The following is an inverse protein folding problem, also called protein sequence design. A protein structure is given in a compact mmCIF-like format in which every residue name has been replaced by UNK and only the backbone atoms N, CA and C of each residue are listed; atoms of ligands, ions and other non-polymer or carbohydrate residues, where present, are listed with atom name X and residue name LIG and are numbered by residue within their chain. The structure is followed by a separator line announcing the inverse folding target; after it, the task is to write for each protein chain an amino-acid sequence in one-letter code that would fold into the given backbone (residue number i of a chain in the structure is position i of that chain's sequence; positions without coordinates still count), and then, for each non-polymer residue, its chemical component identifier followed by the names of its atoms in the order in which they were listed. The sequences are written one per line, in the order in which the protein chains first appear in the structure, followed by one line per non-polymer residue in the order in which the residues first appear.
data_IF_184555967762
#
_entry.id   IF_184555967762
#
_cell.length_a   1.000
_cell.length_b   1.000
_cell.length_c   1.000
_cell.angle_alpha   90.00
_cell.angle_beta   90.00
_cell.angle_gamma   90.00
#
_symmetry.space_group_name_H-M   'P 1'
#
loop_
_entity.id
_entity.type
_entity.pdbx_description
1 polymer ?
#
# COMPACT_ATOMS: atom_id res chain seq x y z
N UNK A 1 4.00 32.32 7.99
CA UNK A 1 4.41 30.80 7.64
C UNK A 1 4.52 30.43 6.58
N UNK A 2 4.98 30.29 5.65
CA UNK A 2 5.36 29.89 4.60
C UNK A 2 4.89 28.40 3.98
N UNK A 3 3.74 28.33 3.34
CA UNK A 3 3.11 27.37 2.87
C UNK A 3 3.90 26.56 2.03
N UNK A 4 4.54 25.66 2.94
CA UNK A 4 5.48 24.70 2.39
C UNK A 4 4.48 23.81 0.74
N UNK A 5 4.28 24.42 -0.34
CA UNK A 5 3.76 24.02 -1.48
C UNK A 5 4.86 23.14 -1.96
N UNK A 6 4.97 22.02 -1.16
CA UNK A 6 6.06 20.94 -1.79
C UNK A 6 5.10 19.97 -2.57
N UNK A 7 4.24 20.03 -3.83
CA UNK A 7 3.39 19.44 -4.29
C UNK A 7 4.27 17.96 -4.37
N UNK A 8 3.04 17.05 -4.16
CA UNK A 8 3.66 15.93 -4.17
C UNK A 8 3.65 15.67 -5.41
N UNK A 9 4.59 15.15 -5.96
CA UNK A 9 5.03 14.76 -7.58
C UNK A 9 4.70 13.15 -7.97
N UNK A 10 4.75 12.55 -6.92
CA UNK A 10 4.46 11.00 -7.42
C UNK A 10 4.33 10.54 -6.04
N UNK A 11 2.84 9.59 -6.50
CA UNK A 11 2.10 8.52 -4.98
C UNK A 11 2.22 7.76 -5.59
N UNK A 12 2.88 6.55 -4.60
CA UNK A 12 3.11 5.21 -4.56
C UNK A 12 2.00 4.78 -3.50
N UNK A 13 1.41 3.83 -3.28
CA UNK A 13 0.43 2.98 -2.54
C UNK A 13 0.44 1.47 -2.29
N UNK A 14 0.77 1.36 -1.35
CA UNK A 14 1.49 -0.20 -0.84
C UNK A 14 0.13 -0.79 -0.02
N UNK A 15 -0.04 -2.22 -0.62
CA UNK A 15 -0.59 -3.34 0.96
C UNK A 15 0.32 -4.59 0.42
N UNK A 16 0.04 -5.53 1.73
CA UNK A 16 0.43 -6.83 1.71
C UNK A 16 -0.70 -7.70 1.00
N UNK A 17 -1.63 -7.52 0.66
CA UNK A 17 -2.45 -8.40 0.93
C UNK A 17 -2.92 -8.22 -0.58
N UNK A 18 -2.98 -9.49 -1.29
CA UNK A 18 -2.43 -9.45 -2.56
C UNK A 18 -4.24 -9.84 -3.32
N UNK A 19 -5.61 -10.37 -2.35
CA UNK A 19 -6.98 -9.85 -1.98
C UNK A 19 -7.31 -8.11 -2.59
N UNK A 20 -6.59 -7.76 -1.34
CA UNK A 20 -7.50 -6.59 -1.37
C UNK A 20 -7.03 -6.04 -2.56
N UNK A 21 -5.69 -6.12 -3.08
CA UNK A 21 -4.82 -5.47 -4.65
C UNK A 21 -5.54 -5.77 -5.43
N UNK A 22 -6.24 -7.11 -5.36
CA UNK A 22 -7.34 -7.78 -6.72
C UNK A 22 -7.96 -6.67 -6.65
N UNK A 23 -8.62 -6.73 -5.10
CA UNK A 23 -10.09 -5.53 -5.28
C UNK A 23 -10.34 -4.22 -5.52
N UNK A 24 -9.29 -3.89 -5.37
CA UNK A 24 -8.73 -2.23 -5.63
C UNK A 24 -8.98 -2.25 -7.43
N UNK A 25 -8.05 -3.17 -7.95
CA UNK A 25 -8.02 -3.07 -9.35
C UNK A 25 -9.37 -3.33 -10.07
N UNK A 26 -9.95 -4.02 -10.08
CA UNK A 26 -11.59 -4.27 -10.34
C UNK A 26 -12.97 -3.34 -9.94
N UNK A 27 -13.88 -3.13 -10.53
CA UNK A 27 -14.81 -2.39 -10.21
C UNK A 27 -15.32 -2.92 -9.18
N UNK A 28 -15.52 -2.18 -7.85
CA UNK A 28 -16.28 -1.82 -6.67
C UNK A 28 -17.68 -2.84 -6.75
N UNK A 29 -18.50 -2.45 -8.00
CA UNK A 29 -19.61 -3.16 -7.90
C UNK A 29 -19.56 -4.69 -8.21
N UNK A 30 -18.84 -5.63 -8.45
CA UNK A 30 -18.57 -6.98 -8.32
C UNK A 30 -18.64 -7.43 -7.02
N UNK A 31 -18.46 -6.45 -5.77
CA UNK A 31 -17.94 -7.35 -4.45
C UNK A 31 -19.12 -7.01 -4.00
N UNK A 32 -18.70 -7.71 -2.69
CA UNK A 32 -20.24 -7.79 -1.19
C UNK A 32 -20.43 -6.22 -1.24
N UNK A 33 -21.37 -5.49 -1.14
CA UNK A 33 -21.98 -4.23 0.12
C UNK A 33 -20.84 -3.44 0.49
N UNK A 34 -20.41 -4.34 1.78
CA UNK A 34 -19.43 -3.88 2.46
C UNK A 34 -17.66 -4.19 2.07
N UNK A 35 -17.48 -4.40 1.21
CA UNK A 35 -16.22 -4.46 0.23
C UNK A 35 -16.51 -3.24 -0.84
N UNK A 36 -17.52 -3.80 -1.72
CA UNK A 36 -17.85 -2.44 -2.61
C UNK A 36 -17.73 -1.12 -2.03
N UNK A 37 -18.37 -0.86 -0.89
CA UNK A 37 -18.11 0.64 -0.67
C UNK A 37 -16.85 0.99 -0.09
N UNK A 38 -16.00 0.56 0.58
CA UNK A 38 -14.45 0.41 0.78
C UNK A 38 -13.54 0.93 -0.11
N UNK A 39 -13.67 -0.37 -1.51
CA UNK A 39 -13.09 0.17 -2.83
C UNK A 39 -13.72 0.96 -3.48
N UNK A 40 -14.67 1.14 -3.50
CA UNK A 40 -15.14 2.78 -4.01
C UNK A 40 -15.08 4.06 -3.68
N UNK A 41 -14.59 4.10 -2.11
CA UNK A 41 -13.96 5.14 -2.08
C UNK A 41 -12.41 5.25 -1.89
N UNK A 42 -11.90 4.00 -2.04
CA UNK A 42 -10.32 4.10 -2.16
C UNK A 42 -10.49 4.44 -3.97
N UNK A 43 -11.21 3.77 -5.07
CA UNK A 43 -11.14 4.35 -6.18
C UNK A 43 -11.68 6.09 -6.46
N UNK A 44 -12.24 6.16 -5.34
CA UNK A 44 -12.99 7.87 -5.58
C UNK A 44 -11.27 8.90 -4.89
N UNK A 45 -10.77 8.35 -4.28
CA UNK A 45 -10.01 9.12 -3.76
C UNK A 45 -8.28 9.06 -4.34
N UNK A 46 -7.80 7.87 -4.79
CA UNK A 46 -6.59 7.39 -5.36
C UNK A 46 -6.87 7.07 -6.98
N UNK A 47 -5.56 6.77 -7.52
CA UNK A 47 -5.24 5.89 -8.96
C UNK A 47 -5.10 4.67 -8.83
N UNK A 48 -5.97 3.42 -9.56
CA UNK A 48 -6.29 2.16 -8.96
C UNK A 48 -4.37 1.77 -9.40
N UNK A 49 -3.83 2.45 -10.12
CA UNK A 49 -2.54 2.17 -10.65
C UNK A 49 -0.93 2.45 -9.72
N UNK A 50 -1.34 3.28 -9.02
CA UNK A 50 -0.97 3.68 -8.00
C UNK A 50 -0.74 3.02 -6.47
N UNK A 51 -1.40 1.40 -6.93
CA UNK A 51 -1.52 0.42 -6.12
C UNK A 51 -0.66 -0.61 -6.00
N UNK A 52 -0.32 -1.01 -5.38
CA UNK A 52 1.22 -2.12 -5.31
C UNK A 52 1.32 -2.87 -4.53
N UNK A 53 1.86 -4.43 -4.07
CA UNK A 53 2.05 -5.57 -3.69
C UNK A 53 3.40 -5.04 -3.02
N UNK A 54 3.51 -4.78 -1.57
CA UNK A 54 4.69 -5.44 -1.03
C UNK A 54 4.45 -6.27 -0.53
N UNK A 55 5.51 -7.71 0.31
CA UNK A 55 5.94 -8.25 1.12
C UNK A 55 5.25 -8.21 2.57
N UNK A 56 5.01 -8.79 3.15
CA UNK A 56 4.40 -8.40 4.67
C UNK A 56 5.44 -7.92 5.78
N UNK A 57 6.82 -8.75 5.21
CA UNK A 57 7.79 -8.50 5.86
C UNK A 57 8.65 -6.58 5.37
N UNK A 58 8.07 -6.84 4.40
CA UNK A 58 8.82 -5.06 3.89
C UNK A 58 7.69 -3.97 3.98
N UNK A 59 6.68 -4.59 4.39
CA UNK A 59 5.44 -3.97 4.92
C UNK A 59 5.63 -2.89 6.49
N UNK A 60 6.12 -1.39 6.32
CA UNK A 60 6.03 -0.71 7.83
C UNK A 60 4.54 -0.44 8.43
N UNK A 61 3.61 -1.15 7.96
CA UNK A 61 2.62 -0.90 8.56
C UNK A 61 2.09 -2.16 9.05
N UNK A 62 2.54 -3.72 9.00
CA UNK A 62 3.05 -4.77 9.75
C UNK A 62 3.53 -4.55 11.05
N UNK A 63 4.35 -3.73 11.18
CA UNK A 63 4.80 -3.68 12.85
C UNK A 63 3.77 -3.04 13.79
N UNK A 64 3.23 -1.90 13.14
CA UNK A 64 2.37 -1.33 13.67
C UNK A 64 1.51 -2.09 14.22
N UNK A 65 0.68 -2.92 13.64
CA UNK A 65 -0.44 -3.38 13.28
C UNK A 65 -0.01 -4.74 14.10
N UNK A 66 1.00 -5.81 14.86
CA UNK A 66 1.62 -6.33 15.88
C UNK A 66 1.93 -6.03 16.69
N UNK A 67 1.09 -5.12 17.54
CA UNK A 67 1.38 -5.14 19.01
C UNK A 67 2.91 -4.49 19.94
N UNK A 68 3.64 -3.84 18.98
CA UNK A 68 4.60 -3.77 18.70
C UNK A 68 4.80 -2.71 20.39
N UNK A 69 5.65 -3.10 20.83
CA UNK A 69 5.95 -2.24 21.98
C UNK A 69 6.74 -0.73 21.98
N UNK A 70 6.56 0.53 22.00
CA UNK A 70 7.27 1.77 21.93
C UNK A 70 8.74 1.96 21.77
N UNK A 71 9.15 0.56 22.52
CA UNK A 71 11.00 1.17 22.51
C UNK A 71 11.52 0.18 21.05
N UNK A 72 10.87 -0.88 20.35
CA UNK A 72 11.10 -1.49 19.69
C UNK A 72 10.07 -1.16 18.18
N UNK A 73 9.01 0.09 18.18
CA UNK A 73 9.18 0.70 17.18
C UNK A 73 10.45 1.41 16.88
N UNK A 74 10.63 2.44 18.08
CA UNK A 74 11.70 3.69 17.70
C UNK A 74 13.09 3.46 17.46
N UNK A 75 13.52 1.75 17.75
CA UNK A 75 14.61 1.25 16.80
C UNK A 75 14.40 0.16 15.80
N UNK A 76 12.90 0.38 14.75
CA UNK A 76 12.60 -0.37 13.77
C UNK A 76 13.08 0.33 12.83
N UNK A 77 13.96 -0.02 12.37
CA UNK A 77 14.40 0.23 10.50
C UNK A 77 13.83 0.27 9.65
N UNK A 78 12.89 -0.60 9.49
CA UNK A 78 11.86 -0.70 8.59
C UNK A 78 10.23 0.12 9.33
N UNK A 79 10.24 0.39 10.32
CA UNK A 79 9.44 1.66 10.26
C UNK A 79 9.51 2.91 9.93
N UNK A 80 10.96 2.99 10.26
CA UNK A 80 11.80 4.80 10.61
C UNK A 80 12.10 4.95 8.57
N UNK A 81 12.61 3.92 7.92
CA UNK A 81 13.26 4.14 6.57
C UNK A 81 14.08 2.70 6.41
N UNK A 82 13.04 2.14 5.35
CA UNK A 82 12.89 0.66 4.75
C UNK A 82 14.13 0.82 3.68
N UNK A 83 14.92 0.32 3.87
CA UNK A 83 16.15 0.09 3.22
C UNK A 83 15.36 0.50 0.76
N UNK A 84 14.50 -0.65 1.08
CA UNK A 84 14.11 -0.71 -0.55
C UNK A 84 13.69 1.06 -0.95
N UNK A 85 12.94 1.87 0.04
CA UNK A 85 12.26 2.82 -0.68
C UNK A 85 13.62 3.44 -0.96
N UNK A 86 14.76 4.26 -0.07
CA UNK A 86 15.98 4.52 -0.59
C UNK A 86 16.57 4.18 -1.99
N UNK A 87 16.18 3.20 -2.44
CA UNK A 87 16.28 2.47 -3.64
C UNK A 87 15.79 2.98 -5.00
N UNK A 88 16.47 3.04 -6.34
CA UNK A 88 15.73 3.68 -7.29
C UNK A 88 14.49 2.62 -7.74
N UNK A 89 13.30 3.19 -7.81
CA UNK A 89 11.81 2.97 -8.20
C UNK A 89 11.45 1.57 -8.93
N UNK A 90 13.07 1.25 -9.85
CA UNK A 90 13.09 -0.22 -10.54
C UNK A 90 13.68 -1.42 -9.64
N UNK A 91 13.87 -0.96 -8.99
CA UNK A 91 14.25 -2.18 -7.63
C UNK A 91 13.76 -1.91 -6.43
N UNK A 92 11.89 -1.29 -6.13
CA UNK A 92 11.38 -1.94 -5.33
C UNK A 92 10.66 -3.28 -5.38
N UNK A 93 10.43 -4.28 -4.27
CA UNK A 93 10.05 -5.26 -4.07
C UNK A 93 8.32 -5.16 -4.61
N UNK A 94 8.12 -4.78 -5.93
CA UNK A 94 6.95 -4.92 -6.60
C UNK A 94 7.03 -6.52 -6.94
N UNK A 95 5.30 -7.36 -6.61
CA UNK A 95 5.38 -8.44 -6.57
C UNK A 95 4.55 -8.10 -7.66
N UNK A 96 4.81 -8.85 -8.91
CA UNK A 96 4.12 -8.92 -10.02
C UNK A 96 2.61 -9.69 -10.05
N UNK A 97 1.61 -9.53 -8.87
CA UNK A 97 0.75 -9.81 -8.80
C UNK A 97 -0.54 -10.16 -10.39
N UNK A 98 -0.33 -11.05 -10.97
CA UNK A 98 -0.66 -11.91 -11.56
C UNK A 98 -2.86 -12.26 -11.45
N UNK A 99 -3.38 -10.77 -11.30
CA UNK A 99 -4.99 -11.32 -11.05
C UNK A 99 -5.77 -12.80 -11.89
N UNK A 100 -5.24 -13.77 -11.71
CA UNK A 100 -6.13 -14.87 -12.63
C UNK A 100 -7.99 -14.41 -11.82
N UNK A 101 -8.54 -14.26 -13.01
CA UNK A 101 -9.63 -13.59 -12.87
C UNK A 101 -10.14 -15.31 -13.18
N UNK A 102 -9.90 -16.15 -12.25
CA UNK A 102 -10.79 -17.52 -12.20
C UNK A 102 -12.26 -17.31 -11.97
N UNK A 103 -13.44 -16.86 -12.52
CA UNK A 103 -14.69 -17.05 -12.23
C UNK A 103 -15.36 -18.13 -12.76
#
# INVERSE_FOLDING_TARGET
MDDICCKLKDVYLWTDSTITLAWIRLHSRIWTTFVANRVGTIQTNTDTKDWHHVSGVENPADIITRDCAPLDLKNSQMWHDPEWLKLHQSQWPVLNVKVVLSI
#
